data_IF_265762465154
#
_entry.id   IF_265762465154
#
_cell.length_a   1.000
_cell.length_b   1.000
_cell.length_c   1.000
_cell.angle_alpha   90.00
_cell.angle_beta   90.00
_cell.angle_gamma   90.00
#
_symmetry.space_group_name_H-M   'P 1'
#
loop_
_entity.id
_entity.type
_entity.pdbx_description
1 polymer ?
#
# COMPACT_ATOMS: atom_id res chain seq x y z
N UNK A 1 15.61 9.86 -1.97
CA UNK A 1 14.57 10.18 -1.05
C UNK A 1 13.40 9.25 -2.14
N UNK A 2 12.79 8.43 -1.53
CA UNK A 2 11.57 7.94 -2.18
C UNK A 2 10.05 7.81 -1.92
N UNK A 3 9.04 8.36 -2.14
CA UNK A 3 8.18 8.97 -2.36
C UNK A 3 6.95 7.86 -2.08
N UNK A 4 6.43 7.23 -1.00
CA UNK A 4 5.45 6.09 -1.17
C UNK A 4 3.87 7.07 -0.78
N UNK A 5 2.73 6.63 -1.13
CA UNK A 5 1.45 7.21 -1.42
C UNK A 5 0.26 6.18 -0.58
N UNK A 6 0.60 5.04 -0.07
CA UNK A 6 -0.49 3.94 -0.15
C UNK A 6 -1.33 4.00 1.13
N UNK A 7 -2.22 5.11 0.80
CA UNK A 7 -3.01 5.53 1.87
C UNK A 7 -4.14 6.05 1.30
N UNK A 8 -4.57 6.22 0.30
CA UNK A 8 -5.72 6.48 -0.19
C UNK A 8 -6.46 5.63 -0.98
N UNK A 9 -7.87 5.53 -0.01
CA UNK A 9 -9.34 4.82 -0.58
C UNK A 9 -10.28 6.05 -0.91
N UNK A 10 -10.17 6.38 -2.07
CA UNK A 10 -11.17 7.13 -2.74
C UNK A 10 -10.89 7.47 -4.22
N UNK A 11 -10.70 6.32 -5.35
CA UNK A 11 -11.29 6.82 -6.78
C UNK A 11 -10.16 7.91 -7.45
N UNK A 12 -9.33 8.32 -6.94
CA UNK A 12 -8.44 9.34 -8.22
C UNK A 12 -7.25 8.41 -8.45
N UNK A 13 -6.34 7.41 -7.69
CA UNK A 13 -4.97 7.35 -8.48
C UNK A 13 -4.39 6.30 -7.53
N UNK A 14 -5.08 4.61 -8.47
CA UNK A 14 -4.78 3.28 -7.53
C UNK A 14 -3.39 3.33 -8.04
N UNK A 15 -2.31 3.96 -8.45
CA UNK A 15 -0.88 3.93 -8.56
C UNK A 15 -0.02 4.23 -7.67
N UNK A 16 0.92 3.69 -7.20
CA UNK A 16 2.02 3.94 -5.79
C UNK A 16 2.98 4.45 -6.94
N UNK A 17 3.02 6.07 -7.13
CA UNK A 17 4.19 6.59 -8.14
C UNK A 17 4.98 6.93 -7.12
N UNK A 18 5.97 5.65 -6.90
CA UNK A 18 7.76 6.05 -6.31
C UNK A 18 8.09 6.62 -7.07
N UNK A 19 8.68 7.97 -6.69
CA UNK A 19 9.66 9.26 -7.40
C UNK A 19 10.74 9.10 -6.67
N UNK A 20 11.92 9.01 -7.23
CA UNK A 20 13.20 9.28 -6.54
C UNK A 20 14.20 10.75 -6.58
N UNK A 21 14.02 11.35 -6.14
CA UNK A 21 14.53 12.72 -5.69
C UNK A 21 15.76 12.55 -4.93
N UNK A 22 16.78 13.56 -5.84
CA UNK A 22 18.00 14.31 -5.23
C UNK A 22 18.12 15.20 -5.00
N UNK A 23 17.98 15.72 -3.25
CA UNK A 23 17.92 16.91 -3.20
C UNK A 23 19.75 17.03 -2.56
N UNK A 24 20.30 18.54 -2.94
CA UNK A 24 21.73 18.99 -1.73
C UNK A 24 21.56 18.68 -0.80
N UNK A 25 22.16 18.04 0.46
CA UNK A 25 21.65 18.16 1.98
C UNK A 25 21.73 19.36 2.31
N UNK A 26 21.35 20.63 2.11
CA UNK A 26 21.01 22.03 1.95
C UNK A 26 19.85 22.60 2.13
N UNK A 27 18.88 21.69 1.27
CA UNK A 27 17.73 21.63 0.77
C UNK A 27 16.93 21.25 2.07
N UNK A 28 16.21 22.23 2.28
CA UNK A 28 15.34 22.49 3.57
C UNK A 28 13.97 21.46 3.69
N UNK A 29 13.08 21.02 4.83
CA UNK A 29 12.06 20.71 5.09
C UNK A 29 11.06 21.65 4.10
N UNK A 30 11.15 23.00 3.82
CA UNK A 30 10.14 23.45 3.39
C UNK A 30 10.67 23.77 1.89
N UNK A 31 11.60 23.09 1.24
CA UNK A 31 11.65 22.83 0.04
C UNK A 31 10.92 21.57 -0.53
N UNK A 32 11.04 20.50 0.54
CA UNK A 32 10.26 19.43 0.22
C UNK A 32 9.23 19.00 0.53
N UNK A 33 8.22 19.94 1.19
CA UNK A 33 6.95 20.34 1.54
C UNK A 33 6.08 20.82 -0.01
N UNK A 34 6.53 21.76 -0.27
CA UNK A 34 6.23 22.70 -1.62
C UNK A 34 6.54 21.73 -2.66
N UNK A 35 7.81 20.91 -2.49
CA UNK A 35 7.75 20.26 -3.73
C UNK A 35 6.90 18.82 -4.03
N UNK A 36 6.60 18.61 -2.58
CA UNK A 36 5.15 17.63 -2.41
C UNK A 36 3.78 17.71 -2.94
N UNK A 37 3.84 18.98 -2.71
CA UNK A 37 2.56 19.83 -2.71
C UNK A 37 1.97 19.49 -3.90
N UNK A 38 3.15 19.98 -5.03
CA UNK A 38 2.73 20.24 -6.54
C UNK A 38 2.25 18.59 -6.76
N UNK A 39 2.72 16.76 -6.49
CA UNK A 39 2.62 16.18 -6.91
C UNK A 39 1.36 15.41 -6.71
N UNK A 40 0.31 15.67 -5.19
CA UNK A 40 -0.45 15.74 -4.59
C UNK A 40 -1.94 15.58 -4.76
N UNK A 41 -2.62 15.21 -4.96
CA UNK A 41 -4.19 15.67 -5.86
C UNK A 41 -5.05 16.25 -4.87
N UNK A 42 -5.73 17.33 -4.78
CA UNK A 42 -6.89 17.86 -4.49
C UNK A 42 -7.80 17.70 -3.78
N UNK A 43 -7.99 17.35 -2.53
CA UNK A 43 -9.13 16.80 -1.62
C UNK A 43 -10.21 17.88 -0.94
N UNK A 44 -11.13 16.93 -1.63
CA UNK A 44 -12.53 17.76 -1.19
C UNK A 44 -12.89 17.61 0.08
N UNK A 45 -12.87 18.66 1.25
CA UNK A 45 -13.45 18.74 2.54
C UNK A 45 -12.29 19.05 3.43
N UNK A 46 -12.54 18.68 4.79
CA UNK A 46 -11.71 19.13 5.76
C UNK A 46 -10.56 18.35 5.63
N UNK A 47 -10.09 17.50 4.71
CA UNK A 47 -9.03 16.78 4.50
C UNK A 47 -7.70 17.31 3.69
N UNK A 48 -6.64 16.32 4.06
CA UNK A 48 -5.73 16.46 2.98
C UNK A 48 -3.94 15.68 3.24
N UNK A 49 -3.16 15.80 3.48
CA UNK A 49 -2.16 15.15 3.35
C UNK A 49 -1.29 15.22 4.34
N UNK A 50 -0.23 14.35 4.95
CA UNK A 50 0.22 14.16 5.75
C UNK A 50 1.68 13.51 5.05
N UNK A 51 3.06 14.20 5.13
CA UNK A 51 4.16 13.77 5.05
C UNK A 51 5.22 13.71 5.74
N UNK A 52 5.60 12.18 6.16
CA UNK A 52 6.53 11.93 7.18
C UNK A 52 7.40 11.50 6.39
N UNK A 53 8.48 11.02 7.37
CA UNK A 53 9.61 10.24 7.00
C UNK A 53 10.70 9.07 7.99
N UNK A 54 10.95 7.92 7.28
CA UNK A 54 11.72 6.84 7.81
C UNK A 54 12.45 7.52 9.24
N UNK A 55 12.58 6.67 10.37
CA UNK A 55 13.57 6.96 11.16
C UNK A 55 14.46 5.85 11.42
N UNK A 56 15.49 5.79 12.36
CA UNK A 56 16.32 4.29 12.22
C UNK A 56 15.34 3.02 12.78
N UNK A 57 14.30 3.78 13.46
CA UNK A 57 13.50 2.79 13.55
C UNK A 57 12.01 2.22 13.15
N UNK A 58 11.91 1.65 11.74
CA UNK A 58 11.52 1.13 10.55
C UNK A 58 9.81 1.32 10.83
N UNK A 59 9.29 1.32 12.26
CA UNK A 59 7.85 1.44 12.72
C UNK A 59 7.60 2.49 12.64
N UNK A 60 8.60 3.78 13.45
CA UNK A 60 8.37 4.90 13.51
C UNK A 60 8.94 5.80 12.40
N UNK A 61 7.60 6.39 12.15
CA UNK A 61 8.15 7.55 11.01
C UNK A 61 7.48 9.28 11.46
N UNK A 62 8.25 10.11 11.36
CA UNK A 62 8.38 11.47 11.40
C UNK A 62 7.53 12.29 10.83
N UNK A 63 6.72 12.70 11.48
CA UNK A 63 5.34 13.11 10.63
C UNK A 63 6.77 14.88 10.04
N UNK A 64 6.50 15.00 8.80
CA UNK A 64 7.18 16.66 8.66
C UNK A 64 6.18 17.35 8.65
N UNK A 65 5.11 17.70 7.69
CA UNK A 65 4.45 18.73 7.66
C UNK A 65 2.81 17.97 7.04
N UNK A 66 1.72 19.04 7.43
CA UNK A 66 0.46 18.58 6.11
C UNK A 66 0.27 19.16 5.42
N UNK A 67 -0.19 18.84 4.49
CA UNK A 67 -0.38 19.93 2.98
C UNK A 67 -1.88 19.72 2.81
N UNK A 68 -2.53 20.70 2.55
CA UNK A 68 -3.72 21.02 2.11
C UNK A 68 -3.90 21.51 0.70
N UNK A 69 -4.41 20.51 -0.17
CA UNK A 69 -4.63 21.05 -1.52
C UNK A 69 -6.18 21.13 -2.03
N UNK A 70 -7.08 22.40 -1.92
CA UNK A 70 -8.26 22.46 -2.14
C UNK A 70 -9.10 22.90 -3.81
N UNK A 71 -8.55 22.08 -4.78
CA UNK A 71 -8.20 22.47 -6.18
C UNK A 71 -9.85 22.66 -6.77
N UNK A 72 -10.51 21.77 -6.11
CA UNK A 72 -12.29 22.06 -6.13
C UNK A 72 -12.85 23.73 -5.97
N UNK A 73 -12.27 24.12 -4.85
CA UNK A 73 -12.07 25.43 -4.34
C UNK A 73 -11.35 26.88 -5.37
N UNK A 74 -10.47 26.51 -6.19
CA UNK A 74 -9.17 26.78 -6.40
C UNK A 74 -8.37 27.83 -5.56
N UNK A 75 -8.68 27.40 -4.59
CA UNK A 75 -7.90 28.21 -3.22
C UNK A 75 -6.28 27.64 -3.45
N UNK A 76 -5.03 28.87 -2.84
CA UNK A 76 -4.16 28.31 -2.20
C UNK A 76 -3.82 27.41 -1.31
N UNK A 77 -3.12 25.91 -1.94
CA UNK A 77 -2.78 25.10 -1.02
C UNK A 77 -2.11 25.59 0.48
N UNK A 78 -2.65 24.92 1.18
CA UNK A 78 -2.33 25.11 3.26
C UNK A 78 -1.23 24.16 3.50
N UNK A 79 -0.55 24.78 3.83
CA UNK A 79 0.65 23.82 4.68
C UNK A 79 0.87 24.31 6.02
N UNK A 80 0.63 23.02 6.75
CA UNK A 80 1.01 23.01 8.22
C UNK A 80 2.26 22.68 8.55
N UNK A 81 3.44 23.26 9.33
CA UNK A 81 4.48 22.82 9.52
C UNK A 81 4.37 22.07 11.13
N UNK A 82 5.19 20.53 10.87
CA UNK A 82 5.04 19.76 12.39
C UNK A 82 6.63 19.74 12.70
N UNK A 83 7.78 19.81 12.01
CA UNK A 83 8.94 20.32 12.34
C UNK A 83 9.51 21.49 11.45
N UNK A 84 10.58 22.51 12.03
CA UNK A 84 10.68 23.73 11.60
C UNK A 84 11.35 23.52 10.45
N UNK A 85 10.74 24.63 9.87
CA UNK A 85 10.80 24.88 8.12
C UNK A 85 12.74 24.67 7.58
N UNK A 86 13.57 25.33 8.70
CA UNK A 86 14.52 25.85 8.49
C UNK A 86 15.58 24.25 8.88
N UNK A 87 15.00 23.46 9.16
CA UNK A 87 15.57 21.76 9.06
C UNK A 87 15.84 21.47 8.15
N UNK A 88 16.89 21.18 7.58
CA UNK A 88 17.89 20.46 6.53
C UNK A 88 17.88 18.86 6.65
N UNK A 89 17.16 18.49 5.34
CA UNK A 89 17.60 17.27 4.29
C UNK A 89 18.06 16.57 5.04
N UNK A 90 19.58 17.49 5.47
CA UNK A 90 21.09 16.44 5.28
C UNK A 90 21.22 16.21 6.93
N UNK A 91 20.34 17.47 8.20
CA UNK A 91 20.01 16.93 9.51
C UNK A 91 18.79 15.93 9.67
N UNK A 92 17.74 15.62 8.69
CA UNK A 92 16.98 14.45 8.62
C UNK A 92 17.58 12.95 8.62
N UNK A 93 18.69 13.27 7.47
CA UNK A 93 19.37 11.82 7.07
C UNK A 93 20.36 11.68 8.46
N UNK A 94 21.05 12.83 8.84
CA UNK A 94 22.06 12.08 10.37
C UNK A 94 21.07 11.66 11.34
N UNK A 95 20.07 12.67 11.51
CA UNK A 95 19.48 12.47 12.73
C UNK A 95 18.87 10.91 12.69
N UNK A 96 18.07 10.13 11.50
CA UNK A 96 17.30 9.08 11.14
C UNK A 96 18.57 8.53 10.89
N UNK A 97 19.66 8.49 10.97
CA UNK A 97 20.60 7.49 10.93
C UNK A 97 20.76 6.41 9.91
N UNK A 98 19.54 6.90 8.79
CA UNK A 98 19.65 6.23 7.44
C UNK A 98 20.32 6.77 6.41
N UNK A 99 21.03 6.45 5.61
CA UNK A 99 21.11 6.65 3.93
C UNK A 99 20.41 7.76 3.28
N UNK A 100 19.34 7.26 2.83
CA UNK A 100 18.23 7.67 2.57
C UNK A 100 16.68 7.69 3.24
N UNK A 101 16.40 9.40 2.74
CA UNK A 101 15.41 9.21 3.47
C UNK A 101 13.81 8.62 2.31
N UNK A 102 13.33 7.75 3.14
CA UNK A 102 11.83 7.06 2.38
C UNK A 102 10.77 8.55 3.29
N UNK A 103 9.99 9.37 2.21
CA UNK A 103 9.12 9.95 2.24
C UNK A 103 7.78 9.47 2.26
N UNK A 104 6.59 9.15 2.54
CA UNK A 104 5.64 8.73 2.50
C UNK A 104 4.53 9.68 2.68
N UNK A 105 3.03 9.95 2.14
CA UNK A 105 2.28 10.97 2.10
C UNK A 105 1.28 10.08 2.46
N UNK A 106 0.12 10.34 3.60
CA UNK A 106 -0.70 9.77 3.15
C UNK A 106 -2.10 10.55 3.57
N UNK A 107 -3.02 9.89 3.33
CA UNK A 107 -4.60 10.52 3.61
C UNK A 107 -4.63 11.22 5.45
N UNK A 108 -5.27 12.03 5.47
CA UNK A 108 -5.33 13.17 6.66
C UNK A 108 -7.04 13.17 6.76
N UNK A 109 -7.99 12.41 7.59
CA UNK A 109 -8.84 13.13 7.82
C UNK A 109 -8.38 14.17 8.72
N UNK A 110 -9.34 15.05 8.83
CA UNK A 110 -9.42 16.25 9.91
C UNK A 110 -8.47 17.49 9.92
N UNK A 111 -8.80 18.53 10.09
CA UNK A 111 -8.27 19.76 9.75
C UNK A 111 -7.51 19.72 11.29
N UNK A 112 -6.32 19.68 11.54
CA UNK A 112 -5.41 19.68 12.73
C UNK A 112 -4.11 20.70 12.79
N UNK A 113 -4.06 21.68 12.88
CA UNK A 113 -2.78 22.65 12.51
C UNK A 113 -2.98 24.59 12.30
N UNK A 114 -1.98 25.14 12.60
CA UNK A 114 -2.22 26.31 12.04
C UNK A 114 -1.50 26.59 10.52
N UNK A 115 -2.33 26.56 9.68
CA UNK A 115 -2.10 26.46 8.09
C UNK A 115 -1.31 27.97 7.60
N UNK A 116 -0.55 27.70 7.37
CA UNK A 116 0.27 28.64 6.56
C UNK A 116 -0.15 28.78 4.70
N UNK A 117 -0.36 29.60 3.59
CA UNK A 117 -0.47 29.62 2.77
C UNK A 117 0.63 29.35 1.67
N UNK A 118 0.72 28.39 0.64
CA UNK A 118 1.62 27.95 -0.16
C UNK A 118 2.94 29.84 -0.70
N UNK A 119 2.24 30.53 -0.84
CA UNK A 119 2.95 31.93 -0.59
C UNK A 119 3.23 32.30 0.46
N UNK A 120 3.20 32.02 1.73
CA UNK A 120 3.58 32.47 3.09
C UNK A 120 4.26 31.36 3.16
N UNK A 121 4.87 30.62 2.64
CA UNK A 121 5.93 29.36 3.30
C UNK A 121 6.83 29.47 1.51
N UNK A 122 6.64 30.19 0.74
CA UNK A 122 7.78 30.34 -0.49
C UNK A 122 8.19 31.57 -0.54
N UNK A 123 7.62 32.40 0.19
CA UNK A 123 8.10 34.47 0.14
C UNK A 123 9.05 34.13 1.89
N UNK A 124 9.06 32.69 2.85
CA UNK A 124 9.46 32.63 3.72
C UNK A 124 11.04 32.53 3.97
N UNK A 125 12.31 32.98 4.89
CA UNK A 125 13.31 32.91 4.74
C UNK A 125 14.04 31.23 4.98
N UNK A 126 12.42 30.41 4.77
CA UNK A 126 13.42 29.26 4.98
C UNK A 126 13.18 27.86 3.94
N UNK A 127 13.05 28.60 2.98
CA UNK A 127 12.23 28.34 1.63
C UNK A 127 13.62 28.67 0.77
N UNK A 128 14.60 27.83 0.04
CA UNK A 128 15.74 28.14 -0.46
C UNK A 128 15.46 28.07 -1.88
N UNK A 129 14.38 27.43 -2.59
CA UNK A 129 13.94 27.65 -3.86
C UNK A 129 14.93 26.45 -4.44
N UNK A 130 15.00 25.23 -3.77
CA UNK A 130 16.14 23.92 -4.26
C UNK A 130 14.82 23.24 -5.21
N UNK A 131 15.23 23.00 -5.85
CA UNK A 131 14.15 21.81 -6.64
C UNK A 131 15.34 20.45 -6.83
N UNK A 132 14.67 19.25 -6.57
CA UNK A 132 15.02 18.09 -6.99
C UNK A 132 15.84 17.79 -8.53
N UNK A 133 16.33 16.94 -8.26
CA UNK A 133 16.84 16.30 -9.64
C UNK A 133 16.35 14.88 -9.66
N UNK A 134 15.40 14.52 -10.90
CA UNK A 134 15.09 13.46 -10.85
C UNK A 134 15.27 12.74 -11.72
N UNK A 135 15.48 11.00 -10.76
CA UNK A 135 16.75 10.10 -11.52
C UNK A 135 15.30 8.87 -12.38
N UNK A 136 15.41 9.31 -13.72
CA UNK A 136 14.22 8.91 -14.34
C UNK A 136 14.15 6.91 -14.73
N UNK A 137 15.25 6.78 -14.21
CA UNK A 137 15.30 4.84 -14.56
C UNK A 137 15.17 3.81 -13.70
N UNK A 138 14.18 4.67 -12.29
CA UNK A 138 13.52 3.42 -11.97
C UNK A 138 12.04 3.55 -12.08
N UNK A 139 11.27 4.44 -12.57
CA UNK A 139 10.13 5.09 -13.24
C UNK A 139 9.57 4.40 -15.01
N UNK A 140 11.22 4.30 -15.50
CA UNK A 140 11.09 3.62 -16.75
C UNK A 140 11.10 1.93 -16.20
N UNK A 141 12.02 1.50 -15.12
CA UNK A 141 11.72 0.07 -14.82
C UNK A 141 10.20 -0.48 -14.12
N UNK A 142 9.22 0.30 -13.61
CA UNK A 142 7.96 0.62 -13.40
C UNK A 142 6.96 0.71 -14.26
N UNK A 143 7.48 1.48 -15.58
CA UNK A 143 6.68 1.61 -16.76
C UNK A 143 6.79 0.12 -17.39
N UNK A 144 7.72 -0.76 -16.93
CA UNK A 144 7.84 -1.93 -17.47
C UNK A 144 6.68 -2.76 -16.73
N UNK A 145 6.98 -2.51 -15.25
CA UNK A 145 6.32 -3.78 -14.90
C UNK A 145 4.50 -3.96 -15.40
N UNK A 146 4.22 -4.67 -15.93
CA UNK A 146 2.92 -4.97 -15.82
C UNK A 146 2.13 -5.15 -14.87
N UNK A 147 1.14 -3.91 -14.49
CA UNK A 147 0.16 -3.71 -13.60
C UNK A 147 -1.01 -4.54 -13.48
N UNK A 148 -1.08 -4.89 -14.90
CA UNK A 148 -2.80 -5.37 -15.47
C UNK A 148 -2.40 -6.97 -14.72
N UNK A 149 -1.13 -7.83 -15.04
CA UNK A 149 -1.02 -8.77 -14.44
C UNK A 149 -0.95 -9.28 -12.95
N UNK A 150 -0.16 -8.05 -12.34
CA UNK A 150 0.29 -8.12 -10.60
C UNK A 150 -1.16 -7.79 -9.94
N UNK A 151 -2.52 -7.01 -10.72
CA UNK A 151 -3.69 -7.08 -10.10
C UNK A 151 -4.63 -8.58 -10.64
N UNK A 152 -3.95 -9.09 -11.56
CA UNK A 152 -4.80 -9.90 -11.84
C UNK A 152 -4.41 -11.96 -10.83
N UNK A 153 -3.27 -11.86 -10.25
CA UNK A 153 -2.10 -11.90 -9.19
C UNK A 153 -3.12 -11.94 -8.24
N UNK A 154 -3.10 -10.95 -7.66
CA UNK A 154 -3.79 -10.28 -6.56
C UNK A 154 -5.10 -10.82 -5.93
N UNK A 155 -5.94 -10.50 -7.12
CA UNK A 155 -7.26 -11.41 -7.38
C UNK A 155 -7.56 -12.71 -7.24
N UNK A 156 -6.26 -13.21 -7.59
CA UNK A 156 -6.67 -14.75 -7.59
C UNK A 156 -6.09 -15.24 -5.88
N UNK A 157 -4.91 -14.25 -5.49
CA UNK A 157 -4.40 -14.70 -4.49
C UNK A 157 -5.83 -14.55 -3.22
N UNK A 158 -6.51 -13.37 -3.52
CA UNK A 158 -7.93 -13.34 -2.57
C UNK A 158 -8.70 -14.42 -2.67
N UNK A 159 -8.85 -14.45 -3.92
CA UNK A 159 -9.74 -15.64 -4.35
C UNK A 159 -9.65 -16.93 -3.34
N UNK A 160 -8.53 -17.36 -3.29
CA UNK A 160 -7.85 -18.77 -2.38
C UNK A 160 -8.10 -18.44 -0.97
N UNK A 161 -8.51 -16.86 -0.22
CA UNK A 161 -7.66 -16.38 0.90
C UNK A 161 -8.82 -17.21 1.64
N UNK A 162 -10.23 -16.87 1.41
CA UNK A 162 -11.01 -17.70 2.40
C UNK A 162 -10.80 -19.39 2.54
N UNK A 163 -11.06 -20.17 1.82
CA UNK A 163 -10.83 -21.38 1.34
C UNK A 163 -9.50 -22.07 2.45
N UNK A 164 -8.35 -20.47 2.89
CA UNK A 164 -7.36 -21.04 3.27
C UNK A 164 -8.04 -20.75 4.75
N UNK A 165 -7.80 -19.64 4.75
CA UNK A 165 -8.72 -19.54 6.33
C UNK A 165 -9.44 -20.64 6.85
N UNK A 166 -10.23 -21.58 5.98
CA UNK A 166 -11.49 -21.94 6.42
C UNK A 166 -10.46 -23.32 6.89
N UNK A 167 -9.08 -23.85 6.04
CA UNK A 167 -8.60 -24.90 5.98
C UNK A 167 -7.99 -25.07 7.19
N UNK A 168 -7.30 -23.67 7.52
CA UNK A 168 -6.47 -23.46 9.21
C UNK A 168 -7.27 -23.52 10.21
N UNK A 169 -8.24 -23.03 10.43
CA UNK A 169 -9.61 -23.36 11.33
C UNK A 169 -9.59 -24.37 11.55
N UNK A 170 -9.93 -25.24 10.67
CA UNK A 170 -10.49 -26.56 10.66
C UNK A 170 -9.91 -27.60 11.04
N UNK A 171 -8.19 -27.74 10.04
CA UNK A 171 -6.88 -28.92 10.22
C UNK A 171 -6.04 -28.14 11.47
N UNK A 172 -5.59 -26.91 11.60
CA UNK A 172 -5.18 -26.21 12.65
C UNK A 172 -5.77 -25.96 13.83
N UNK A 173 -6.29 -24.81 13.97
CA UNK A 173 -6.68 -24.22 15.42
C UNK A 173 -7.87 -24.71 16.19
N UNK A 174 -8.42 -25.92 15.12
CA UNK A 174 -9.65 -26.89 15.90
C UNK A 174 -8.56 -27.46 16.84
N UNK A 175 -7.53 -28.41 16.89
CA UNK A 175 -6.66 -29.19 17.73
C UNK A 175 -6.61 -28.37 19.07
N UNK A 176 -6.44 -29.93 19.97
CA UNK A 176 -6.19 -29.70 21.42
C UNK A 176 -4.34 -28.93 21.57
N UNK A 177 -3.26 -29.12 20.42
CA UNK A 177 -2.07 -29.25 20.52
C UNK A 177 -1.74 -28.70 19.15
N UNK A 178 -0.67 -27.78 19.20
CA UNK A 178 -0.26 -27.40 18.06
C UNK A 178 0.66 -28.54 17.21
N UNK A 179 0.83 -27.80 16.03
CA UNK A 179 1.25 -29.23 14.68
C UNK A 179 2.85 -29.29 15.05
N UNK A 180 3.27 -30.56 15.16
CA UNK A 180 5.19 -30.36 15.51
C UNK A 180 5.58 -29.58 14.72
N UNK A 181 6.97 -28.59 15.59
CA UNK A 181 7.43 -27.53 14.61
C UNK A 181 6.89 -26.23 14.85
N UNK A 182 5.91 -26.34 15.61
CA UNK A 182 5.21 -24.82 15.37
C UNK A 182 5.80 -23.87 16.37
N UNK A 183 6.37 -24.43 17.96
CA UNK A 183 7.25 -23.71 18.21
C UNK A 183 8.73 -22.95 17.61
N UNK A 184 9.44 -23.75 16.62
CA UNK A 184 10.64 -23.52 15.75
C UNK A 184 10.18 -22.43 15.12
N UNK A 185 8.78 -22.45 14.42
CA UNK A 185 8.15 -21.83 13.49
C UNK A 185 7.97 -20.17 14.14
N UNK A 186 7.30 -20.41 15.20
CA UNK A 186 6.71 -18.71 16.07
C UNK A 186 8.57 -18.30 16.25
N UNK A 187 9.51 -19.29 16.85
CA UNK A 187 11.14 -18.96 17.48
C UNK A 187 11.75 -18.29 15.77
N UNK A 188 12.01 -18.86 15.05
CA UNK A 188 12.47 -18.88 13.69
C UNK A 188 11.91 -17.40 12.77
N UNK A 189 10.61 -16.95 13.42
CA UNK A 189 9.92 -15.86 12.84
C UNK A 189 9.41 -14.69 13.69
N UNK A 190 9.73 -14.70 15.04
CA UNK A 190 9.74 -13.78 15.96
C UNK A 190 9.54 -12.23 15.24
N UNK A 191 10.93 -12.43 14.55
CA UNK A 191 11.07 -10.87 14.27
C UNK A 191 10.50 -10.20 13.03
N UNK A 192 9.50 -11.37 12.52
CA UNK A 192 8.46 -10.80 11.16
C UNK A 192 7.17 -10.60 12.23
N UNK A 193 6.87 -11.23 13.47
CA UNK A 193 5.42 -11.05 14.53
C UNK A 193 5.66 -9.31 14.70
N UNK A 194 6.53 -8.50 15.01
CA UNK A 194 6.91 -7.99 16.04
C UNK A 194 6.06 -6.83 14.80
N UNK A 195 6.82 -6.65 13.62
CA UNK A 195 6.20 -6.11 12.45
C UNK A 195 4.56 -6.21 11.67
N UNK A 196 3.81 -7.55 12.01
CA UNK A 196 2.95 -8.02 11.04
C UNK A 196 1.61 -8.18 12.08
N UNK A 197 1.58 -7.86 13.37
CA UNK A 197 0.23 -8.06 14.42
C UNK A 197 0.10 -6.38 14.30
N UNK A 198 -1.20 -6.99 14.35
CA UNK A 198 -2.01 -5.09 13.87
C UNK A 198 -3.57 -5.40 14.43
N UNK A 199 -4.02 -4.62 14.52
CA UNK A 199 -5.34 -4.79 15.09
C UNK A 199 -6.76 -5.43 13.96
N UNK A 200 -6.52 -5.42 13.01
CA UNK A 200 -7.23 -5.83 12.10
C UNK A 200 -6.58 -7.82 12.20
N UNK A 201 -5.28 -7.99 12.37
CA UNK A 201 -4.83 -9.42 12.17
C UNK A 201 -5.23 -10.00 13.08
N UNK A 202 -5.94 -9.18 14.43
CA UNK A 202 -6.84 -9.52 15.48
C UNK A 202 -8.02 -10.10 15.45
N UNK A 203 -8.63 -9.31 14.57
CA UNK A 203 -9.99 -9.72 13.70
C UNK A 203 -9.76 -10.97 12.80
N UNK A 204 -9.12 -11.10 12.62
CA UNK A 204 -8.95 -12.50 11.50
C UNK A 204 -8.41 -13.24 12.57
N UNK A 205 -7.66 -13.61 13.75
CA UNK A 205 -7.82 -14.62 14.68
C UNK A 205 -8.37 -14.60 14.93
N UNK A 206 -9.92 -13.72 15.57
CA UNK A 206 -10.84 -14.16 15.54
C UNK A 206 -12.02 -14.99 15.00
N UNK A 207 -11.74 -14.57 13.80
CA UNK A 207 -12.35 -15.72 12.76
C UNK A 207 -11.52 -17.20 12.74
N UNK A 208 -10.43 -17.44 13.26
CA UNK A 208 -9.65 -18.40 13.08
C UNK A 208 -10.03 -19.50 14.37
N UNK A 209 -10.49 -18.41 15.37
CA UNK A 209 -10.93 -19.07 16.35
C UNK A 209 -12.14 -19.56 16.91
N UNK A 210 -13.08 -19.09 15.82
CA UNK A 210 -14.54 -18.83 15.33
C UNK A 210 -15.68 -17.64 16.66
N UNK A 211 -14.62 -16.84 16.54
CA UNK A 211 -15.38 -15.70 17.34
C UNK A 211 -15.24 -14.49 16.38
N UNK A 212 -16.73 -13.66 16.49
CA UNK A 212 -16.89 -12.94 15.31
C UNK A 212 -15.95 -11.62 15.29
N UNK A 213 -15.86 -11.55 16.99
CA UNK A 213 -14.41 -10.00 17.29
C UNK A 213 -13.67 -10.68 18.23
N UNK A 214 -12.51 -9.77 18.23
CA UNK A 214 -11.05 -10.00 19.59
C UNK A 214 -11.53 -9.50 20.53
N UNK A 215 -13.08 -9.15 21.10
CA UNK A 215 -12.88 -8.46 22.45
C UNK A 215 -13.43 -9.43 23.57
N UNK A 216 -12.91 -8.94 24.29
CA UNK A 216 -12.75 -9.87 25.77
C UNK A 216 -14.08 -10.44 26.08
N UNK A 217 -15.60 -9.89 26.13
CA UNK A 217 -16.80 -10.72 26.02
C UNK A 217 -16.90 -11.40 25.31
N UNK A 218 -16.89 -11.55 23.87
CA UNK A 218 -16.79 -12.55 22.63
C UNK A 218 -16.07 -13.77 23.03
N UNK A 219 -14.74 -13.49 24.15
CA UNK A 219 -13.84 -14.71 24.09
C UNK A 219 -14.02 -15.26 25.61
N UNK A 220 -14.48 -14.55 26.29
CA UNK A 220 -15.05 -15.28 27.92
C UNK A 220 -16.26 -16.07 27.37
N UNK A 221 -17.08 -15.98 26.39
CA UNK A 221 -18.39 -16.57 26.10
C UNK A 221 -17.60 -18.06 25.48
N UNK A 222 -16.84 -18.44 25.59
CA UNK A 222 -16.30 -19.85 25.19
C UNK A 222 -15.01 -19.81 25.92
N UNK A 223 -15.68 -21.27 27.00
CA UNK A 223 -14.69 -21.39 27.89
C UNK A 223 -13.32 -22.70 27.50
N UNK A 224 -13.28 -22.39 25.91
CA UNK A 224 -11.92 -23.26 25.71
C UNK A 224 -11.17 -22.50 25.37
N UNK A 225 -10.66 -21.23 25.42
CA UNK A 225 -9.64 -20.91 25.41
C UNK A 225 -8.40 -20.68 26.44
N UNK A 226 -9.06 -20.60 27.46
CA UNK A 226 -8.29 -20.75 28.70
C UNK A 226 -7.34 -21.99 29.14
N UNK A 227 -8.06 -23.13 28.07
CA UNK A 227 -7.50 -24.54 28.19
C UNK A 227 -6.72 -24.65 27.42
N UNK A 228 -6.74 -24.24 25.98
CA UNK A 228 -5.74 -23.92 24.76
C UNK A 228 -4.84 -22.77 24.80
N UNK A 229 -4.13 -22.17 25.70
CA UNK A 229 -3.49 -20.80 25.40
C UNK A 229 -2.47 -21.06 24.21
N UNK A 230 -1.65 -21.85 23.84
CA UNK A 230 -0.75 -22.27 22.77
C UNK A 230 -1.53 -22.32 21.30
N UNK A 231 -2.92 -22.78 21.42
CA UNK A 231 -3.88 -22.52 20.09
C UNK A 231 -4.18 -21.27 19.69
N UNK A 232 -4.34 -20.26 21.06
CA UNK A 232 -4.51 -19.18 20.75
C UNK A 232 -3.41 -18.19 20.61
N UNK A 233 -2.37 -18.78 20.92
CA UNK A 233 -1.44 -17.97 20.53
C UNK A 233 -0.43 -18.24 18.84
N UNK A 234 -0.65 -19.52 18.11
CA UNK A 234 -0.45 -20.03 16.89
C UNK A 234 -1.86 -19.04 16.01
N UNK A 235 -2.80 -19.08 16.64
CA UNK A 235 -3.74 -18.51 16.03
C UNK A 235 -3.59 -16.62 15.60
N UNK A 236 -2.83 -16.15 16.64
CA UNK A 236 -2.65 -14.70 16.63
C UNK A 236 -1.83 -14.50 15.66
N UNK A 237 -0.50 -15.91 16.01
CA UNK A 237 0.66 -15.65 14.75
C UNK A 237 0.23 -16.00 12.94
N UNK A 238 -0.47 -16.91 13.26
CA UNK A 238 -1.21 -16.88 11.72
C UNK A 238 -1.76 -16.12 11.23
N UNK A 239 -2.30 -15.32 12.05
CA UNK A 239 -3.68 -14.01 11.64
C UNK A 239 -2.85 -12.72 11.55
N UNK A 240 -1.58 -13.10 11.92
CA UNK A 240 -0.27 -12.04 11.71
C UNK A 240 0.04 -12.28 10.05
N UNK A 241 0.40 -13.32 9.93
CA UNK A 241 0.88 -13.60 8.45
C UNK A 241 -0.62 -13.62 7.41
N UNK A 242 -1.58 -14.68 7.77
CA UNK A 242 -2.72 -14.20 6.49
C UNK A 242 -3.14 -12.60 6.58
N UNK A 243 -3.07 -11.90 7.46
CA UNK A 243 -3.61 -9.94 6.87
C UNK A 243 -2.92 -9.48 5.97
N UNK A 244 -1.51 -10.02 6.19
CA UNK A 244 -0.42 -9.27 5.51
C UNK A 244 -0.28 -10.01 4.25
N UNK A 245 -1.38 -11.19 4.16
CA UNK A 245 -0.83 -12.22 2.74
C UNK A 245 -1.65 -11.58 1.33
N UNK A 246 -2.48 -10.36 2.06
CA UNK A 246 -3.18 -10.01 0.94
C UNK A 246 -2.87 -8.29 0.67
N UNK A 247 -1.96 -7.92 1.51
CA UNK A 247 -1.36 -6.60 1.16
C UNK A 247 0.24 -6.55 0.58
N UNK A 248 0.74 -5.50 0.02
CA UNK A 248 1.92 -5.66 -0.05
C UNK A 248 2.13 -5.58 -2.10
N UNK A 249 3.01 -4.97 -2.58
CA UNK A 249 3.36 -5.18 -3.82
C UNK A 249 3.74 -6.56 -4.52
N UNK A 250 3.92 -7.47 -5.48
CA UNK A 250 4.56 -8.29 -5.94
C UNK A 250 6.07 -8.31 -5.67
N UNK A 251 6.18 -7.34 -5.47
CA UNK A 251 7.91 -6.79 -5.67
C UNK A 251 8.32 -8.56 -4.83
N UNK A 252 9.62 -8.78 -5.68
CA UNK A 252 10.60 -10.14 -4.83
C UNK A 252 11.31 -9.72 -3.43
N UNK A 253 11.65 -8.57 -2.96
CA UNK A 253 11.44 -8.36 -1.62
C UNK A 253 11.13 -7.64 -0.58
N UNK A 254 9.33 -7.42 -0.89
CA UNK A 254 8.58 -6.64 0.17
C UNK A 254 7.99 -7.61 0.76
N UNK A 255 7.66 -9.39 0.15
CA UNK A 255 7.00 -10.15 1.33
C UNK A 255 7.77 -11.52 1.52
N UNK A 256 9.22 -11.45 2.33
CA UNK A 256 9.94 -12.15 2.65
C UNK A 256 9.31 -13.39 3.65
N UNK A 257 8.02 -12.77 4.60
CA UNK A 257 7.43 -13.41 5.54
C UNK A 257 6.52 -14.50 4.99
N UNK A 258 6.50 -14.20 3.57
CA UNK A 258 5.11 -15.71 3.16
C UNK A 258 5.66 -16.77 2.46
N UNK A 259 6.81 -17.07 2.46
CA UNK A 259 7.93 -18.04 1.95
C UNK A 259 7.40 -19.21 3.65
N UNK A 260 8.48 -18.91 4.45
CA UNK A 260 8.01 -19.50 5.69
C UNK A 260 6.60 -19.75 6.53
N UNK A 261 5.89 -18.88 6.21
CA UNK A 261 4.56 -19.44 6.41
C UNK A 261 3.86 -19.98 5.27
N UNK A 262 4.07 -20.32 4.08
CA UNK A 262 2.80 -21.12 2.91
C UNK A 262 3.96 -22.36 3.44
N UNK A 263 5.41 -22.57 3.53
CA UNK A 263 6.29 -23.95 3.67
C UNK A 263 5.60 -24.31 5.47
N UNK A 264 5.48 -23.40 6.26
CA UNK A 264 4.82 -23.76 7.76
C UNK A 264 3.45 -24.77 7.41
N UNK A 265 2.60 -23.75 6.40
CA UNK A 265 1.14 -24.97 6.62
C UNK A 265 1.02 -25.66 5.98
N UNK A 266 2.49 -26.01 4.45
CA UNK A 266 2.28 -26.94 3.98
C UNK A 266 2.81 -27.92 4.83
N UNK A 267 3.79 -27.86 5.62
CA UNK A 267 4.78 -29.10 6.79
C UNK A 267 3.03 -29.59 7.53
N UNK A 268 2.23 -28.54 7.58
CA UNK A 268 0.76 -29.09 8.46
C UNK A 268 -0.25 -29.89 7.57
N UNK A 269 -0.19 -30.20 6.33
CA UNK A 269 -0.50 -30.68 5.20
C UNK A 269 -1.57 -29.89 4.37
N UNK A 270 -1.27 -28.30 4.21
CA UNK A 270 -1.72 -27.18 3.33
C UNK A 270 -1.14 -27.83 1.80
N UNK A 271 -2.47 -28.16 0.84
CA UNK A 271 -1.79 -27.98 -0.75
C UNK A 271 -1.88 -26.66 -0.82
N UNK A 272 -0.55 -25.99 -1.26
CA UNK A 272 -1.03 -25.06 -1.79
C UNK A 272 -1.31 -24.73 -3.35
N UNK A 273 -2.04 -23.85 -3.24
CA UNK A 273 -2.64 -23.29 -5.02
C UNK A 273 -1.47 -22.89 -5.98
N UNK A 274 -1.66 -23.11 -7.03
CA UNK A 274 -0.95 -22.30 -8.12
C UNK A 274 -0.25 -20.99 -7.30
N UNK A 275 -1.09 -20.15 -7.08
CA UNK A 275 -0.79 -18.72 -6.98
C UNK A 275 -0.23 -18.24 -5.50
N UNK A 276 -0.56 -19.54 -4.38
CA UNK A 276 0.46 -19.17 -3.14
C UNK A 276 1.86 -19.96 -3.68
N UNK A 277 1.96 -20.95 -4.51
CA UNK A 277 3.26 -21.42 -4.76
C UNK A 277 3.85 -20.31 -5.92
N UNK A 278 3.25 -19.36 -6.47
CA UNK A 278 4.08 -18.08 -7.32
C UNK A 278 4.36 -17.35 -5.91
N UNK A 279 3.62 -16.67 -5.20
CA UNK A 279 3.85 -16.27 -3.25
C UNK A 279 5.21 -16.49 -2.99
N UNK A 280 5.45 -17.91 -2.84
CA UNK A 280 6.52 -18.70 -1.93
C UNK A 280 7.41 -18.56 -3.24
N UNK A 281 7.40 -18.33 -4.63
CA UNK A 281 8.78 -18.40 -4.98
C UNK A 281 9.21 -19.71 -5.83
N UNK A 282 8.28 -21.34 -5.27
CA UNK A 282 8.13 -22.19 -6.00
C UNK A 282 7.76 -22.27 -7.34
N UNK A 283 7.12 -21.41 -7.88
CA UNK A 283 6.58 -21.33 -9.24
C UNK A 283 6.79 -19.99 -10.08
N UNK A 284 7.99 -19.89 -11.14
CA UNK A 284 7.68 -19.06 -11.47
C UNK A 284 6.44 -18.00 -12.19
N UNK A 285 5.96 -16.83 -12.31
CA UNK A 285 4.92 -16.14 -13.14
C UNK A 285 4.39 -16.59 -13.81
N UNK A 286 5.63 -16.80 -15.00
CA UNK A 286 5.73 -17.10 -16.35
C UNK A 286 4.97 -18.46 -16.51
N UNK A 287 5.12 -19.39 -15.51
CA UNK A 287 4.88 -21.03 -15.03
C UNK A 287 3.17 -20.90 -14.99
N UNK A 288 2.81 -19.44 -14.17
CA UNK A 288 1.46 -19.65 -14.09
C UNK A 288 0.45 -19.88 -15.37
N UNK A 289 -0.54 -21.26 -15.59
CA UNK A 289 -1.26 -21.39 -16.38
C UNK A 289 -2.24 -20.45 -16.24
N UNK A 290 -2.33 -19.19 -16.77
CA UNK A 290 -3.89 -18.66 -17.19
C UNK A 290 -4.61 -19.12 -18.48
N UNK A 291 -6.03 -19.01 -18.00
CA UNK A 291 -6.85 -19.45 -19.58
C UNK A 291 -6.89 -18.76 -20.68
N UNK A 292 -7.32 -19.51 -21.55
CA UNK A 292 -7.39 -18.40 -23.02
C UNK A 292 -8.12 -17.35 -22.49
N UNK A 293 -9.49 -17.61 -22.05
CA UNK A 293 -10.55 -16.51 -21.43
C UNK A 293 -9.76 -15.42 -20.28
N UNK A 294 -8.68 -15.68 -19.77
CA UNK A 294 -7.64 -14.95 -18.96
C UNK A 294 -7.35 -14.03 -19.36
N UNK A 295 -6.58 -14.69 -20.61
CA UNK A 295 -5.62 -13.74 -21.04
C UNK A 295 -6.27 -13.02 -22.56
N UNK A 296 -7.27 -12.85 -22.69
CA UNK A 296 -8.28 -12.38 -23.84
C UNK A 296 -8.47 -11.02 -22.78
N UNK A 297 -8.98 -11.12 -21.67
CA UNK A 297 -9.53 -10.53 -20.49
C UNK A 297 -8.51 -9.71 -20.06
N UNK A 298 -6.81 -9.99 -19.77
CA UNK A 298 -6.08 -8.92 -19.45
C UNK A 298 -5.63 -8.30 -20.98
N UNK A 299 -5.11 -9.14 -22.00
CA UNK A 299 -5.08 -8.03 -23.31
C UNK A 299 -6.18 -6.60 -23.56
N UNK A 300 -7.67 -7.08 -23.22
CA UNK A 300 -8.11 -6.18 -22.88
C UNK A 300 -8.42 -4.91 -22.45
N UNK A 301 -7.93 -5.42 -21.17
CA UNK A 301 -7.95 -4.17 -20.34
C UNK A 301 -6.76 -3.63 -20.50
N UNK A 302 -5.05 -4.29 -21.02
CA UNK A 302 -4.25 -3.58 -21.30
C UNK A 302 -4.67 -2.55 -22.29
N UNK A 303 -5.47 -2.59 -23.61
CA UNK A 303 -5.79 -2.10 -24.40
C UNK A 303 -6.39 -0.57 -24.06
N UNK A 304 -7.50 -1.40 -23.15
CA UNK A 304 -8.27 -0.09 -22.49
C UNK A 304 -7.66 0.68 -21.59
N UNK A 305 -6.70 0.70 -21.10
CA UNK A 305 -5.99 1.41 -20.16
C UNK A 305 -4.67 2.18 -21.24
N UNK A 306 -4.73 1.73 -22.29
CA UNK A 306 -3.94 2.48 -23.45
C UNK A 306 -4.26 3.65 -24.12
N UNK A 307 -5.85 3.05 -24.47
CA UNK A 307 -6.54 3.73 -24.84
C UNK A 307 -7.24 5.33 -23.87
N UNK A 308 -7.73 4.99 -23.13
CA UNK A 308 -7.64 5.65 -21.52
C UNK A 308 -6.90 6.81 -21.38
N UNK A 309 -4.84 6.24 -21.16
CA UNK A 309 -4.37 7.45 -21.50
C UNK A 309 -4.16 7.90 -22.75
N UNK A 310 -4.28 7.43 -23.57
CA UNK A 310 -3.94 8.32 -25.09
C UNK A 310 -5.51 9.19 -25.05
N UNK A 311 -6.63 9.08 -24.40
CA UNK A 311 -7.84 10.03 -24.42
C UNK A 311 -7.69 11.18 -23.63
N UNK A 312 -7.03 10.89 -22.23
CA UNK A 312 -6.20 12.33 -21.17
C UNK A 312 -5.43 12.73 -21.94
N UNK A 313 -4.39 12.08 -22.83
CA UNK A 313 -3.08 12.90 -23.11
C UNK A 313 -3.87 14.08 -24.45
N UNK A 314 -4.81 13.60 -25.63
CA UNK A 314 -5.49 14.10 -26.03
C UNK A 314 -6.42 15.35 -25.66
N UNK A 315 -7.02 14.91 -24.91
CA UNK A 315 -7.78 16.04 -24.19
C UNK A 315 -7.08 17.25 -23.15
N UNK A 316 -5.95 16.99 -22.72
CA UNK A 316 -5.40 17.51 -21.60
C UNK A 316 -4.50 18.16 -22.23
N UNK A 317 -2.98 17.45 -23.19
CA UNK A 317 -1.99 18.05 -23.45
C UNK A 317 -1.93 18.39 -24.65
N UNK A 318 -2.35 17.56 -25.91
CA UNK A 318 -2.29 17.72 -27.01
C UNK A 318 -3.93 18.78 -27.34
N UNK A 319 -4.31 18.89 -26.60
CA UNK A 319 -5.85 19.59 -26.75
C UNK A 319 -6.77 18.85 -28.40
N UNK A 320 -6.62 17.88 -28.66
CA UNK A 320 -7.10 17.85 -29.87
C UNK A 320 -8.45 17.68 -30.00
N UNK A 321 -8.84 17.10 -28.53
CA UNK A 321 -10.26 16.49 -28.19
C UNK A 321 -10.91 17.68 -27.59
N UNK A 322 -11.99 18.05 -27.54
CA UNK A 322 -13.15 18.89 -27.00
C UNK A 322 -13.42 18.42 -25.33
N UNK A 323 -14.03 18.75 -24.65
CA UNK A 323 -14.67 18.12 -23.35
C UNK A 323 -15.87 17.14 -23.80
N UNK A 324 -16.86 17.64 -24.42
CA UNK A 324 -18.00 16.57 -25.12
C UNK A 324 -17.53 15.43 -25.86
N UNK A 325 -16.40 15.31 -26.22
CA UNK A 325 -15.65 14.01 -27.10
C UNK A 325 -15.62 13.69 -26.22
N UNK A 326 -14.01 14.20 -25.47
CA UNK A 326 -13.41 13.20 -24.33
C UNK A 326 -14.29 12.42 -23.46
N UNK A 327 -15.23 13.33 -23.08
CA UNK A 327 -16.33 12.78 -22.11
C UNK A 327 -17.04 11.58 -22.35
N UNK A 328 -17.52 11.69 -23.76
CA UNK A 328 -18.23 10.56 -24.85
C UNK A 328 -17.28 9.53 -24.75
N UNK A 329 -16.46 9.40 -25.23
CA UNK A 329 -15.22 8.46 -25.61
C UNK A 329 -14.40 7.91 -24.59
N UNK A 330 -14.30 8.47 -23.14
CA UNK A 330 -14.01 7.49 -22.01
C UNK A 330 -15.08 7.02 -21.52
N UNK A 331 -16.13 7.61 -21.10
CA UNK A 331 -17.15 7.09 -20.62
C UNK A 331 -17.58 5.72 -21.10
N UNK A 332 -17.16 5.21 -22.40
CA UNK A 332 -17.33 3.56 -22.99
C UNK A 332 -16.31 3.20 -23.06
N UNK A 333 -14.85 3.66 -22.26
CA UNK A 333 -14.24 3.11 -22.39
C UNK A 333 -13.85 2.76 -20.47
N UNK A 334 -14.39 3.28 -19.69
CA UNK A 334 -15.27 2.98 -18.29
C UNK A 334 -15.84 2.09 -18.15
N UNK A 335 -16.98 2.05 -19.12
CA UNK A 335 -18.16 1.31 -18.83
C UNK A 335 -17.43 -0.15 -19.07
N UNK A 336 -16.99 -0.43 -20.02
CA UNK A 336 -16.21 -1.49 -20.42
C UNK A 336 -15.00 -2.35 -19.89
N UNK A 337 -14.27 -1.31 -19.30
CA UNK A 337 -13.22 -1.61 -17.75
C UNK A 337 -13.81 -2.12 -16.70
N UNK A 338 -15.21 -1.51 -16.43
CA UNK A 338 -16.11 -1.89 -14.90
C UNK A 338 -16.29 -3.39 -15.44
N UNK A 339 -17.08 -3.64 -16.55
CA UNK A 339 -17.44 -4.77 -17.23
C UNK A 339 -16.47 -6.11 -16.80
N UNK A 340 -15.49 -5.96 -17.22
CA UNK A 340 -14.21 -6.77 -17.31
C UNK A 340 -13.78 -6.43 -15.45
N UNK A 341 -14.62 -6.06 -14.87
CA UNK A 341 -14.19 -5.95 -13.28
C UNK A 341 -13.18 -5.00 -12.19
N UNK A 342 -13.04 -3.67 -13.45
CA UNK A 342 -11.42 -3.04 -13.07
C UNK A 342 -12.26 -1.82 -12.80
N UNK A 343 -11.60 -0.72 -11.84
CA UNK A 343 -12.44 -0.03 -11.29
C UNK A 343 -11.79 1.10 -12.37
N UNK A 344 -13.03 1.97 -12.95
CA UNK A 344 -12.89 3.04 -14.29
C UNK A 344 -12.12 4.09 -13.25
N UNK A 345 -11.10 4.20 -14.60
CA UNK A 345 -10.39 5.92 -13.37
C UNK A 345 -11.04 6.98 -13.76
N UNK A 346 -10.86 8.14 -12.91
CA UNK A 346 -11.32 9.72 -13.32
C UNK A 346 -11.50 10.13 -14.63
N UNK A 347 -13.44 10.78 -14.11
CA UNK A 347 -13.55 11.24 -15.45
C UNK A 347 -12.55 12.48 -15.78
#
# INVERSE_FOLDING_TARGET
>A
MTLNRSSVAMGDDVESHRVFWVFPASATVDDLLVEISHYVPGVAGPAGWIADVNTDDQMRRRDLGLIYTRDDLRQEDLVCRLVPGRTTLGDLVRWAKIPDLDVYVRYLTWDMGRPLTLSEVTAGPTYTGVQPTKLQSEAEAEAETDWVLVRELDRRAAAVAAARRDWIRTNVVSGATPPPGTDVFIARNFHYLADLHCPASMEVAAQLLGTDEAVYESLEATNDFDTRPAMVTLAMVLAAFEWNTARGSWQAEGRRYLKPYFEYLAGCGYGLSPIEQVMTGHLAVEQLKLSAGDTARLNRIRQLRDLQYRLRMNRYYNKTLTDDQYRAAISSVHAELSDLGEVPGPM
#
